data_IF_062629335763
#
_entry.id   IF_062629335763
#
_cell.length_a   1.000
_cell.length_b   1.000
_cell.length_c   1.000
_cell.angle_alpha   90.00
_cell.angle_beta   90.00
_cell.angle_gamma   90.00
#
_symmetry.space_group_name_H-M   'P 1'
#
loop_
_entity.id
_entity.type
_entity.pdbx_description
1 polymer ?
#
# COMPACT_ATOMS: atom_id res chain seq x y z
N UNK A 1 4.11 28.69 0.32
CA UNK A 1 2.75 28.54 0.13
C UNK A 1 2.19 26.78 -0.18
N UNK A 2 2.78 26.14 -0.78
CA UNK A 2 2.24 25.28 -1.57
C UNK A 2 3.00 24.36 -0.20
N UNK A 3 4.40 23.76 0.03
CA UNK A 3 4.74 23.17 0.87
C UNK A 3 3.74 23.36 2.53
N UNK A 4 3.04 24.57 2.71
CA UNK A 4 2.17 24.84 4.25
C UNK A 4 1.20 23.81 3.53
N UNK A 5 0.19 23.77 2.69
CA UNK A 5 -0.95 23.15 2.37
C UNK A 5 -0.22 21.72 2.33
N UNK A 6 0.56 21.49 1.06
CA UNK A 6 0.48 19.82 1.35
C UNK A 6 0.80 19.14 3.09
N UNK A 7 1.16 20.18 4.04
CA UNK A 7 1.91 19.92 5.43
C UNK A 7 0.48 19.35 6.22
N UNK A 8 -0.57 20.74 5.77
CA UNK A 8 -1.98 20.18 6.12
C UNK A 8 -2.74 19.35 5.75
N UNK A 9 -2.44 18.73 4.42
CA UNK A 9 -3.15 17.37 3.91
C UNK A 9 -2.93 16.28 3.94
N UNK A 10 -1.32 16.53 3.93
CA UNK A 10 -0.79 15.19 4.59
C UNK A 10 -1.40 13.77 4.67
N UNK A 11 -1.14 13.18 4.33
CA UNK A 11 -2.18 11.65 4.94
C UNK A 11 -3.89 11.88 5.33
N UNK A 12 -4.30 12.77 4.68
CA UNK A 12 -5.94 13.43 4.53
C UNK A 12 -6.84 12.96 3.45
N UNK A 13 -5.27 13.29 2.66
CA UNK A 13 -6.17 12.99 0.82
C UNK A 13 -4.87 12.98 0.12
N UNK A 14 -4.71 12.14 -1.20
CA UNK A 14 -3.64 11.54 -1.86
C UNK A 14 -3.31 12.99 -2.47
N UNK A 15 -1.80 13.45 -2.32
CA UNK A 15 -1.39 14.65 -2.83
C UNK A 15 -0.21 13.80 -4.04
N UNK A 16 -0.75 14.34 -5.85
CA UNK A 16 0.43 14.48 -6.42
C UNK A 16 1.34 15.12 -6.70
N UNK A 17 2.85 15.22 -7.07
CA UNK A 17 3.45 15.93 -7.48
C UNK A 17 3.19 15.91 -8.57
N UNK A 18 3.31 17.37 -9.61
CA UNK A 18 3.23 17.63 -10.97
C UNK A 18 4.75 18.13 -11.50
N UNK A 19 5.46 17.03 -12.01
CA UNK A 19 6.83 17.38 -12.39
C UNK A 19 6.66 19.21 -13.12
N UNK A 20 7.88 20.10 -12.92
CA UNK A 20 8.34 21.41 -13.63
C UNK A 20 8.47 21.23 -15.02
N UNK A 21 8.26 21.84 -16.12
CA UNK A 21 9.13 21.74 -17.55
C UNK A 21 10.39 22.75 -17.12
N UNK A 22 11.72 21.52 -17.69
CA UNK A 22 12.53 21.98 -17.41
C UNK A 22 13.34 21.68 -18.43
N UNK A 23 13.22 21.01 -19.24
CA UNK A 23 14.10 21.06 -20.69
C UNK A 23 13.89 22.37 -21.19
N UNK A 24 14.78 22.60 -22.01
CA UNK A 24 14.93 23.96 -23.24
C UNK A 24 13.86 23.32 -24.43
N UNK A 25 13.32 22.81 -24.49
CA UNK A 25 12.32 22.89 -26.07
C UNK A 25 11.04 23.17 -25.27
N UNK A 26 10.74 23.67 -23.71
CA UNK A 26 9.49 23.92 -23.53
C UNK A 26 9.62 25.38 -23.26
N UNK A 27 9.19 26.07 -24.34
CA UNK A 27 9.65 27.25 -24.39
C UNK A 27 8.62 28.53 -23.60
N UNK A 28 7.59 27.90 -23.27
CA UNK A 28 7.15 28.64 -21.86
C UNK A 28 7.62 29.12 -20.43
N UNK A 29 8.66 27.73 -20.46
CA UNK A 29 9.28 27.38 -19.28
C UNK A 29 10.85 29.03 -19.35
N UNK A 30 10.26 29.79 -18.43
CA UNK A 30 11.81 30.91 -17.98
C UNK A 30 12.15 31.30 -16.87
N UNK A 31 13.44 30.51 -17.12
CA UNK A 31 14.18 30.81 -15.66
C UNK A 31 14.82 31.89 -15.54
N UNK A 32 14.30 32.86 -14.84
CA UNK A 32 14.58 34.38 -14.42
C UNK A 32 15.42 34.28 -13.28
N UNK A 33 15.58 33.31 -12.49
CA UNK A 33 16.22 32.99 -11.38
C UNK A 33 17.52 32.31 -11.50
N UNK A 34 17.71 31.49 -12.69
CA UNK A 34 18.53 30.71 -12.76
C UNK A 34 18.28 29.21 -12.10
N UNK A 35 17.45 28.87 -11.83
CA UNK A 35 17.83 27.66 -11.26
C UNK A 35 18.18 26.23 -11.94
N UNK A 36 17.97 26.22 -13.32
CA UNK A 36 18.68 25.35 -14.46
C UNK A 36 19.93 25.59 -14.98
N UNK A 37 20.77 26.73 -14.39
CA UNK A 37 22.26 27.11 -14.51
C UNK A 37 22.97 25.88 -14.28
N UNK A 38 23.23 25.04 -15.18
CA UNK A 38 24.37 24.21 -15.10
C UNK A 38 23.65 22.41 -15.50
N UNK A 39 22.74 22.24 -14.19
CA UNK A 39 22.24 21.21 -13.55
C UNK A 39 20.71 21.08 -13.09
N UNK A 40 20.17 20.78 -14.57
CA UNK A 40 18.86 19.97 -14.86
C UNK A 40 18.41 19.12 -13.63
N UNK A 41 19.14 18.10 -13.41
CA UNK A 41 19.39 17.31 -12.31
C UNK A 41 18.73 17.78 -10.73
N UNK A 42 19.69 18.97 -10.42
CA UNK A 42 19.28 19.79 -9.07
C UNK A 42 17.78 20.07 -9.40
N UNK A 43 17.11 20.46 -10.33
CA UNK A 43 15.77 20.71 -10.22
C UNK A 43 14.82 19.34 -9.81
N UNK A 44 15.05 18.52 -10.40
CA UNK A 44 14.49 17.38 -10.37
C UNK A 44 14.67 16.65 -8.84
N UNK A 45 16.19 17.12 -8.06
CA UNK A 45 16.18 16.61 -6.78
C UNK A 45 14.96 17.84 -5.84
N UNK A 46 15.45 18.70 -6.22
CA UNK A 46 14.35 19.86 -5.61
C UNK A 46 13.17 19.07 -5.81
N UNK A 47 12.41 18.50 -6.59
CA UNK A 47 10.89 18.37 -6.92
C UNK A 47 11.35 16.88 -5.93
N UNK A 48 11.62 15.87 -6.23
CA UNK A 48 11.62 14.78 -5.46
C UNK A 48 11.94 15.06 -3.91
N UNK A 49 12.11 16.07 -3.32
CA UNK A 49 13.07 16.17 -2.14
C UNK A 49 11.57 16.70 -1.30
N UNK A 50 10.75 17.62 -2.46
CA UNK A 50 10.02 18.49 -2.08
C UNK A 50 8.63 17.71 -1.71
N UNK A 51 8.36 16.02 -2.67
CA UNK A 51 7.61 15.56 -3.01
C UNK A 51 7.79 14.21 -1.95
N UNK A 52 8.94 13.90 -0.89
CA UNK A 52 9.19 13.14 -0.18
C UNK A 52 8.59 14.06 0.76
N UNK A 53 8.62 15.51 1.07
CA UNK A 53 8.31 16.10 2.53
C UNK A 53 7.32 16.21 2.34
N UNK A 54 5.94 16.43 1.13
CA UNK A 54 4.83 16.33 0.98
C UNK A 54 4.29 15.10 1.50
N UNK A 55 5.00 13.82 1.32
CA UNK A 55 4.41 12.78 1.73
C UNK A 55 3.21 12.02 0.03
N UNK A 56 3.76 12.61 -0.66
CA UNK A 56 2.80 11.98 -2.24
C UNK A 56 2.98 11.06 -2.54
N UNK A 57 1.29 10.72 -3.20
CA UNK A 57 1.14 9.48 -3.45
C UNK A 57 1.50 9.39 -4.79
N UNK A 58 1.81 10.01 -5.56
CA UNK A 58 2.03 9.80 -6.76
C UNK A 58 3.08 11.11 -7.71
N UNK A 59 4.29 10.89 -8.07
CA UNK A 59 4.61 11.52 -9.06
C UNK A 59 4.66 11.49 -10.59
N UNK A 60 3.89 12.81 -10.73
CA UNK A 60 3.72 12.85 -12.55
C UNK A 60 5.09 13.41 -12.86
N UNK A 61 5.69 12.59 -14.04
CA UNK A 61 7.00 12.81 -14.66
C UNK A 61 6.74 13.63 -15.91
N UNK A 62 5.49 14.39 -16.19
CA UNK A 62 4.92 15.04 -17.43
C UNK A 62 4.87 13.65 -18.56
N UNK A 63 5.69 14.65 -19.47
CA UNK A 63 5.15 14.24 -20.91
C UNK A 63 6.53 14.21 -22.00
N UNK A 64 6.61 13.43 -22.99
CA UNK A 64 8.00 13.48 -23.77
C UNK A 64 9.24 13.69 -22.92
N UNK A 65 9.70 15.10 -23.50
CA UNK A 65 11.41 14.98 -23.15
C UNK A 65 11.32 15.22 -21.88
N UNK A 66 10.24 15.92 -21.16
CA UNK A 66 10.56 16.04 -19.80
C UNK A 66 10.67 14.29 -18.80
N UNK A 67 9.63 13.72 -19.30
CA UNK A 67 9.88 12.28 -19.11
C UNK A 67 11.14 11.96 -18.72
N UNK A 68 11.43 11.45 -20.77
CA UNK A 68 13.06 10.64 -20.68
C UNK A 68 14.13 11.47 -20.33
N UNK A 69 14.00 13.13 -19.58
CA UNK A 69 14.71 13.30 -18.78
C UNK A 69 15.21 12.96 -17.78
N UNK A 70 13.77 13.01 -16.68
CA UNK A 70 13.93 11.99 -15.63
C UNK A 70 14.63 10.64 -15.69
N UNK A 71 14.75 9.98 -16.22
CA UNK A 71 15.19 8.62 -17.08
C UNK A 71 16.81 8.65 -17.54
N UNK A 72 16.98 9.54 -18.31
CA UNK A 72 18.10 10.06 -18.47
C UNK A 72 19.73 10.77 -17.24
N UNK A 73 18.67 12.13 -16.65
CA UNK A 73 19.52 12.28 -15.84
C UNK A 73 19.51 11.79 -14.50
N UNK A 74 18.47 11.67 -14.06
CA UNK A 74 18.03 11.47 -12.89
C UNK A 74 17.08 10.51 -12.23
N UNK A 75 17.31 8.98 -13.15
CA UNK A 75 17.30 7.63 -12.94
C UNK A 75 16.97 6.90 -11.85
N UNK A 76 18.29 7.70 -10.99
CA UNK A 76 18.07 7.11 -9.56
C UNK A 76 16.78 7.58 -8.51
N UNK A 77 16.36 9.09 -9.10
CA UNK A 77 15.36 9.29 -7.96
C UNK A 77 13.97 8.67 -8.67
N UNK A 78 14.04 8.12 -9.97
CA UNK A 78 12.61 7.65 -10.17
C UNK A 78 12.79 6.31 -9.69
N UNK A 79 13.98 5.28 -9.20
CA UNK A 79 14.38 4.05 -8.55
C UNK A 79 13.92 4.69 -6.96
N UNK A 80 14.48 5.64 -6.43
CA UNK A 80 13.36 5.85 -5.04
C UNK A 80 12.54 5.96 -5.25
N UNK A 81 11.84 6.73 -5.76
CA UNK A 81 10.31 6.61 -6.29
C UNK A 81 9.65 5.94 -5.79
N UNK A 82 10.30 5.19 -6.77
CA UNK A 82 9.51 3.46 -6.95
C UNK A 82 9.76 2.55 -5.89
N UNK A 83 10.88 3.09 -5.14
CA UNK A 83 11.32 1.95 -3.63
C UNK A 83 10.54 2.44 -2.59
N UNK A 84 10.34 4.03 -2.57
CA UNK A 84 10.13 4.51 -0.65
C UNK A 84 8.58 5.46 -0.92
N UNK A 85 8.11 5.94 -2.53
CA UNK A 85 7.23 6.58 -2.69
C UNK A 85 5.99 5.68 -2.54
N UNK A 86 4.73 6.35 -2.90
CA UNK A 86 3.20 5.97 -2.74
C UNK A 86 3.39 5.33 -1.09
N UNK A 87 2.00 4.06 -1.17
CA UNK A 87 2.21 2.83 -0.48
C UNK A 87 2.67 1.56 -0.52
N UNK A 88 3.10 0.98 0.61
CA UNK A 88 3.78 -0.53 0.51
C UNK A 88 3.52 -0.87 1.40
N UNK A 89 1.95 -1.89 1.49
CA UNK A 89 1.33 -2.12 3.30
C UNK A 89 1.94 -3.71 2.89
N UNK A 90 2.36 -3.47 4.03
CA UNK A 90 2.65 -5.83 4.82
C UNK A 90 2.54 -5.66 6.19
N UNK A 91 2.08 -6.96 6.76
CA UNK A 91 1.93 -7.47 7.73
C UNK A 91 3.75 -7.95 8.20
N UNK A 92 3.84 -7.32 9.06
CA UNK A 92 5.40 -7.81 9.76
C UNK A 92 5.48 -8.88 10.72
N UNK A 93 4.18 -9.00 11.35
CA UNK A 93 3.70 -10.38 11.92
C UNK A 93 2.06 -11.07 11.59
N UNK A 94 2.55 -11.96 11.78
CA UNK A 94 0.65 -12.20 12.16
C UNK A 94 0.70 -13.62 12.81
N UNK A 95 -0.31 -14.07 13.48
CA UNK A 95 -0.16 -15.15 14.82
C UNK A 95 -1.26 -15.67 14.67
N UNK A 96 -1.80 -16.87 14.36
CA UNK A 96 -2.76 -17.78 13.93
C UNK A 96 -2.71 -19.12 14.14
N UNK A 97 -3.90 -19.62 15.41
CA UNK A 97 -3.52 -20.66 15.23
C UNK A 97 -3.37 -21.88 14.33
N UNK A 98 -2.00 -23.31 14.90
CA UNK A 98 -2.25 -24.08 13.53
C UNK A 98 -3.57 -25.48 14.05
N UNK A 99 -4.08 -25.87 15.16
CA UNK A 99 -5.13 -25.99 14.85
C UNK A 99 -6.54 -25.27 15.94
N UNK A 100 -7.20 -25.56 15.66
CA UNK A 100 -8.75 -25.27 15.79
C UNK A 100 -9.69 -26.08 15.69
N UNK A 101 -10.58 -26.16 16.48
CA UNK A 101 -11.75 -26.96 16.46
C UNK A 101 -13.30 -26.55 16.00
N UNK A 102 -13.64 -27.90 14.59
CA UNK A 102 -14.77 -27.09 14.12
C UNK A 102 -15.75 -26.38 14.70
N UNK A 103 -16.53 -25.11 14.57
CA UNK A 103 -17.84 -24.28 15.49
C UNK A 103 -17.00 -23.59 16.22
N UNK A 104 -15.73 -23.13 16.67
CA UNK A 104 -15.41 -22.67 17.62
C UNK A 104 -15.06 -21.22 17.25
N UNK A 105 -14.96 -20.03 17.85
CA UNK A 105 -14.13 -18.94 17.46
C UNK A 105 -12.72 -19.00 17.80
N UNK A 106 -12.12 -18.32 16.96
CA UNK A 106 -10.50 -18.25 16.96
C UNK A 106 -9.91 -16.58 17.50
N UNK A 107 -9.12 -16.48 17.82
CA UNK A 107 -7.79 -15.37 18.42
C UNK A 107 -7.13 -15.50 17.18
N UNK A 108 -7.08 -14.22 16.06
CA UNK A 108 -6.18 -14.13 15.46
C UNK A 108 -5.09 -12.59 15.93
N UNK A 109 -3.93 -12.26 15.47
CA UNK A 109 -3.48 -11.15 15.66
C UNK A 109 -2.49 -10.57 13.97
N UNK A 110 -2.66 -9.75 14.01
CA UNK A 110 -1.61 -9.27 12.82
C UNK A 110 -1.22 -7.41 13.66
N UNK A 111 -0.07 -7.58 13.32
CA UNK A 111 0.66 -5.96 13.26
C UNK A 111 1.28 -5.81 11.85
N UNK A 112 0.41 -4.48 11.24
CA UNK A 112 1.32 -3.83 10.12
C UNK A 112 2.07 -2.83 10.08
N UNK A 113 2.73 -2.53 8.66
CA UNK A 113 3.23 -1.18 8.03
C UNK A 113 2.74 -1.10 6.94
N UNK A 114 3.47 0.12 6.33
CA UNK A 114 3.85 1.19 5.35
C UNK A 114 4.77 1.49 5.49
N UNK A 115 5.60 0.83 4.13
CA UNK A 115 6.89 1.43 3.88
C UNK A 115 7.11 2.69 2.87
N UNK A 116 5.84 2.78 2.42
CA UNK A 116 6.01 3.64 1.55
C UNK A 116 5.89 5.49 2.24
N UNK A 117 6.25 6.59 1.81
CA UNK A 117 5.79 7.57 2.66
C UNK A 117 4.60 8.21 1.95
N UNK A 118 3.73 8.00 1.53
CA UNK A 118 2.08 8.02 1.19
C UNK A 118 1.39 7.39 1.93
N UNK A 119 0.06 7.68 2.34
CA UNK A 119 -1.02 7.00 3.08
C UNK A 119 -1.61 6.02 1.78
N UNK A 120 -2.44 5.08 2.41
CA UNK A 120 -3.11 4.60 1.47
C UNK A 120 -4.65 5.22 1.70
N UNK A 121 -5.19 5.56 0.69
CA UNK A 121 -6.43 6.72 0.51
C UNK A 121 -8.21 6.05 0.94
N UNK A 122 -8.00 4.94 1.85
CA UNK A 122 -9.15 4.60 1.91
C UNK A 122 -10.52 5.34 2.64
N UNK A 123 -10.00 6.29 3.61
CA UNK A 123 -10.95 7.46 4.02
C UNK A 123 -11.77 8.39 2.87
N UNK A 124 -11.30 8.33 1.48
CA UNK A 124 -11.75 8.81 0.72
C UNK A 124 -13.69 8.52 0.35
N UNK A 125 -14.33 9.65 -0.04
CA UNK A 125 -15.60 9.27 0.24
C UNK A 125 -16.18 8.59 -0.89
N UNK A 126 -15.11 8.18 -2.09
CA UNK A 126 -15.24 6.96 -3.25
C UNK A 126 -14.67 5.43 -2.57
N UNK A 127 -14.04 5.73 -1.64
CA UNK A 127 -13.80 4.28 -1.17
C UNK A 127 -14.52 3.79 0.06
N UNK A 128 -14.53 4.56 0.55
CA UNK A 128 -15.75 4.51 1.96
C UNK A 128 -15.47 3.47 3.11
N UNK A 129 -13.79 3.49 3.19
CA UNK A 129 -13.25 2.81 3.88
C UNK A 129 -13.63 1.25 3.75
N UNK A 130 -13.87 0.97 2.26
CA UNK A 130 -13.96 -0.39 1.91
C UNK A 130 -12.89 -1.19 1.93
N UNK A 131 -11.88 -1.83 1.77
CA UNK A 131 -10.66 -2.11 2.20
C UNK A 131 -10.43 -2.40 3.83
N UNK A 132 -10.04 -3.79 3.70
CA UNK A 132 -10.25 -3.82 5.14
C UNK A 132 -9.38 -5.69 5.41
N UNK A 133 -8.73 -6.16 6.42
CA UNK A 133 -7.84 -6.55 6.51
C UNK A 133 -8.97 -8.04 6.56
N UNK A 134 -8.41 -8.68 5.89
CA UNK A 134 -9.32 -10.15 6.38
C UNK A 134 -8.08 -11.46 5.98
N UNK A 135 -8.39 -12.81 6.78
CA UNK A 135 -7.99 -13.57 7.22
C UNK A 135 -8.86 -14.96 6.47
N UNK A 136 -8.11 -15.84 5.58
CA UNK A 136 -8.93 -17.31 4.59
C UNK A 136 -8.96 -18.39 5.41
N UNK A 137 -9.42 -19.41 5.48
CA UNK A 137 -9.36 -20.34 5.81
C UNK A 137 -9.03 -21.25 3.92
N UNK A 138 -8.11 -21.47 3.51
CA UNK A 138 -7.79 -22.44 2.43
C UNK A 138 -7.33 -23.50 2.14
N UNK A 139 -8.28 -24.10 1.40
CA UNK A 139 -8.63 -25.62 1.22
C UNK A 139 -7.30 -25.77 -0.13
N UNK A 140 -6.72 -27.39 -0.26
CA UNK A 140 -5.80 -27.91 -1.17
C UNK A 140 -6.09 -27.71 -2.51
N UNK A 141 -7.16 -26.93 -3.07
CA UNK A 141 -7.26 -26.62 -4.15
C UNK A 141 -6.93 -25.15 -3.90
N UNK A 142 -6.11 -24.88 -3.20
CA UNK A 142 -6.03 -22.81 -3.68
C UNK A 142 -7.72 -22.15 -2.92
N UNK A 143 -8.38 -22.79 -2.94
CA UNK A 143 -9.65 -21.66 -2.75
C UNK A 143 -9.88 -21.37 -1.51
N UNK A 144 -10.46 -20.16 -1.11
CA UNK A 144 -10.53 -19.43 0.05
C UNK A 144 -11.97 -19.98 0.36
N UNK A 145 -12.11 -20.93 1.14
CA UNK A 145 -13.49 -21.86 1.86
C UNK A 145 -14.27 -21.08 2.92
N UNK A 146 -13.88 -20.20 3.49
CA UNK A 146 -14.02 -19.00 4.85
C UNK A 146 -13.50 -18.03 5.12
N UNK A 147 -13.57 -16.89 4.93
CA UNK A 147 -13.34 -15.44 4.79
C UNK A 147 -13.77 -14.75 5.91
N UNK A 148 -12.80 -13.93 6.95
CA UNK A 148 -13.36 -13.25 8.25
C UNK A 148 -12.22 -12.06 7.67
N UNK A 149 -13.61 -10.66 8.04
CA UNK A 149 -12.95 -9.90 7.92
C UNK A 149 -12.90 -8.78 8.98
N UNK A 150 -11.63 -8.69 9.13
CA UNK A 150 -11.43 -7.56 10.74
C UNK A 150 -11.95 -6.26 10.10
N UNK A 151 -12.84 -5.73 10.79
CA UNK A 151 -13.30 -4.58 10.61
C UNK A 151 -13.00 -3.29 11.40
N UNK A 152 -11.72 -3.43 12.56
CA UNK A 152 -11.16 -2.93 13.03
C UNK A 152 -9.85 -2.24 12.44
N UNK A 153 -9.20 -2.76 11.41
CA UNK A 153 -7.83 -2.57 10.53
C UNK A 153 -8.43 -1.56 9.67
N UNK A 154 -7.40 -0.41 9.85
CA UNK A 154 -7.96 0.74 9.23
C UNK A 154 -6.71 1.36 8.47
N UNK A 155 -6.27 0.92 7.08
CA UNK A 155 -4.83 1.08 6.42
C UNK A 155 -4.78 2.29 6.20
N UNK A 156 -5.63 3.09 6.40
CA UNK A 156 -5.58 5.01 5.89
C UNK A 156 -4.58 5.06 7.50
N UNK A 157 -4.73 4.87 8.04
CA UNK A 157 -4.10 5.48 9.53
C UNK A 157 -2.52 4.69 9.50
N UNK A 158 -2.24 3.64 8.81
CA UNK A 158 -0.95 3.07 8.81
C UNK A 158 0.19 4.28 7.36
N UNK A 159 1.05 4.79 8.57
CA UNK A 159 1.86 6.05 8.08
C UNK A 159 3.37 6.05 8.74
N UNK A 160 3.94 6.85 8.05
CA UNK A 160 5.67 7.08 8.77
C UNK A 160 6.32 5.29 9.21
N UNK A 161 5.88 4.15 8.79
CA UNK A 161 6.48 3.15 9.12
C UNK A 161 6.57 2.80 10.36
N UNK A 162 5.18 3.20 11.45
CA UNK A 162 4.76 2.97 12.22
C UNK A 162 4.51 1.07 12.62
N UNK A 163 4.35 -0.02 13.48
CA UNK A 163 3.46 -0.78 13.48
C UNK A 163 2.63 -0.30 14.16
N UNK A 164 0.89 -1.02 13.70
CA UNK A 164 -0.39 -0.82 13.63
C UNK A 164 -0.79 -2.35 14.04
N UNK A 165 -1.11 -2.59 15.78
CA UNK A 165 -1.19 -4.14 15.49
C UNK A 165 -2.46 -4.26 16.06
N UNK A 166 -3.08 -5.25 16.02
CA UNK A 166 -4.71 -5.60 15.80
C UNK A 166 -4.72 -7.11 16.71
N UNK A 167 -5.88 -7.00 16.98
CA UNK A 167 -6.37 -8.36 17.87
C UNK A 167 -7.71 -8.72 17.20
N UNK A 168 -8.46 -9.75 16.88
CA UNK A 168 -9.31 -10.14 16.44
C UNK A 168 -10.16 -11.33 16.14
N UNK A 169 -11.49 -11.50 17.05
CA UNK A 169 -11.68 -12.71 17.27
C UNK A 169 -12.82 -12.86 15.90
N UNK A 170 -12.59 -14.23 15.13
CA UNK A 170 -13.01 -14.84 14.12
C UNK A 170 -14.69 -15.26 14.31
N UNK A 171 -15.57 -14.81 13.91
CA UNK A 171 -16.89 -15.83 13.85
C UNK A 171 -16.68 -17.54 13.90
N UNK A 172 -17.75 -18.38 14.74
CA UNK A 172 -17.16 -19.62 14.42
C UNK A 172 -16.78 -19.91 13.25
N UNK A 173 -15.76 -21.11 13.04
CA UNK A 173 -14.99 -21.79 12.19
C UNK A 173 -16.01 -22.81 11.86
N UNK A 174 -16.83 -22.72 10.97
CA UNK A 174 -17.66 -23.47 10.27
C UNK A 174 -17.70 -24.19 9.23
N UNK A 175 -16.28 -24.83 9.07
CA UNK A 175 -15.92 -25.90 8.22
C UNK A 175 -15.77 -27.39 8.39
N UNK A 176 -15.47 -28.44 7.66
CA UNK A 176 -15.12 -29.36 7.67
C UNK A 176 -13.91 -29.54 8.70
N UNK A 177 -14.09 -30.92 9.32
CA UNK A 177 -12.81 -31.24 9.92
C UNK A 177 -11.71 -31.73 8.90
N UNK A 178 -10.38 -31.38 8.92
CA UNK A 178 -9.64 -31.26 7.41
C UNK A 178 -8.57 -30.34 7.83
N UNK A 179 -6.83 -30.59 6.83
CA UNK A 179 -6.12 -29.23 6.70
C UNK A 179 -6.62 -28.36 5.83
N UNK A 180 -6.47 -27.32 6.25
CA UNK A 180 -6.39 -26.34 5.66
C UNK A 180 -5.09 -25.29 5.64
N UNK A 181 -5.01 -24.13 4.48
CA UNK A 181 -3.72 -23.50 5.17
C UNK A 181 -4.73 -21.39 5.55
N UNK A 182 -3.93 -21.34 6.38
CA UNK A 182 -4.30 -19.42 6.66
C UNK A 182 -3.82 -18.53 5.83
N UNK A 183 -4.61 -18.09 5.21
CA UNK A 183 -4.22 -16.82 4.22
C UNK A 183 -4.16 -15.53 5.28
N UNK A 184 -4.14 -14.31 4.36
CA UNK A 184 -4.18 -13.27 4.72
C UNK A 184 -4.35 -12.21 4.01
N UNK A 185 -4.86 -10.91 3.15
CA UNK A 185 -5.14 -9.96 2.08
C UNK A 185 -5.60 -9.13 3.21
N UNK A 186 -5.65 -7.70 2.33
CA UNK A 186 -6.59 -6.75 2.38
C UNK A 186 -7.46 -6.75 1.01
N UNK A 187 -8.84 -7.02 1.51
CA UNK A 187 -10.04 -7.35 1.03
C UNK A 187 -10.33 -5.97 0.48
N UNK A 188 -11.46 -5.96 -0.52
CA UNK A 188 -12.86 -5.26 -1.05
C UNK A 188 -13.82 -5.82 -0.58
N UNK A 189 -14.67 -4.84 0.39
CA UNK A 189 -15.66 -5.37 1.35
C UNK A 189 -17.29 -5.16 0.58
N UNK A 190 -16.82 -4.55 -0.70
CA UNK A 190 -18.15 -4.11 -1.86
C UNK A 190 -17.79 -5.22 -3.21
N UNK A 191 -16.86 -5.92 -3.24
CA UNK A 191 -16.60 -7.32 -3.78
C UNK A 191 -16.13 -8.58 -3.35
N UNK A 192 -17.59 -9.12 -2.39
CA UNK A 192 -17.62 -10.29 -2.02
C UNK A 192 -16.20 -11.03 -1.04
N UNK A 193 -15.63 -10.08 -0.87
CA UNK A 193 -14.67 -9.89 0.30
C UNK A 193 -13.38 -10.46 -0.11
N UNK A 194 -12.91 -10.13 -1.70
CA UNK A 194 -11.84 -10.48 -2.59
C UNK A 194 -11.01 -9.90 -1.93
N UNK A 195 -9.20 -10.48 -2.66
CA UNK A 195 -8.23 -9.77 -2.10
C UNK A 195 -8.45 -8.69 -3.38
N UNK A 196 -7.42 -7.42 -2.90
CA UNK A 196 -7.96 -6.17 -3.71
C UNK A 196 -6.41 -5.18 -3.90
N UNK A 197 -5.89 -5.28 -2.76
CA UNK A 197 -4.59 -4.95 -2.49
C UNK A 197 -3.74 -5.97 -2.32
N UNK A 198 -2.40 -5.61 -3.50
CA UNK A 198 -1.25 -6.77 -3.80
C UNK A 198 -0.64 -6.09 -2.60
N UNK A 199 -0.16 -7.29 -1.74
CA UNK A 199 0.74 -6.84 -0.34
C UNK A 199 2.27 -6.76 -0.70
N UNK A 200 3.26 -6.04 0.02
CA UNK A 200 4.42 -5.83 -0.20
C UNK A 200 5.34 -6.89 0.61
N UNK A 201 4.77 -7.93 -0.04
CA UNK A 201 5.45 -9.65 0.80
C UNK A 201 6.08 -10.88 -0.54
N UNK A 202 6.72 -11.25 0.34
CA UNK A 202 7.34 -12.71 -0.92
C UNK A 202 6.91 -13.69 -0.68
N UNK A 203 6.05 -14.00 0.39
CA UNK A 203 5.65 -15.39 0.60
C UNK A 203 4.47 -15.68 -0.96
N UNK A 204 3.87 -16.66 -0.72
CA UNK A 204 3.47 -17.61 -1.64
C UNK A 204 2.05 -17.04 -2.04
N UNK A 205 1.85 -17.02 -2.99
CA UNK A 205 -0.08 -16.26 -3.36
C UNK A 205 -0.52 -17.35 -3.95
N UNK A 206 -2.03 -17.21 -3.49
CA UNK A 206 -3.05 -18.18 -4.46
C UNK A 206 -3.03 -17.12 -5.50
N UNK A 207 -3.95 -17.82 -6.83
CA UNK A 207 -4.60 -17.05 -7.93
C UNK A 207 -5.70 -15.87 -8.12
N UNK A 208 -6.35 -16.16 -6.27
CA UNK A 208 -7.08 -15.09 -6.08
C UNK A 208 -6.32 -13.84 -4.80
N UNK A 209 -5.15 -13.61 -4.88
CA UNK A 209 -4.69 -12.91 -4.40
C UNK A 209 -4.48 -13.32 -2.60
N UNK A 210 -4.68 -13.89 -2.23
CA UNK A 210 -4.32 -14.49 -0.76
C UNK A 210 -3.00 -14.81 -0.41
N UNK A 211 -2.70 -14.01 0.39
CA UNK A 211 -0.93 -14.70 1.11
C UNK A 211 -1.05 -15.59 1.88
N UNK A 212 -0.42 -16.55 1.42
CA UNK A 212 -0.55 -18.11 1.99
C UNK A 212 0.60 -18.03 3.52
N UNK A 213 -0.03 -18.30 4.61
CA UNK A 213 0.51 -18.50 6.22
C UNK A 213 0.86 -20.04 5.97
N UNK A 214 0.49 -20.45 7.08
CA UNK A 214 0.94 -21.52 7.63
C UNK A 214 -0.24 -22.72 7.65
N UNK A 215 -0.28 -23.80 7.43
CA UNK A 215 -1.04 -24.91 7.88
C UNK A 215 -1.60 -24.77 9.33
N UNK A 216 -3.03 -25.79 8.95
CA UNK A 216 -3.82 -25.41 9.95
C UNK A 216 -5.00 -26.44 9.88
N UNK A 217 -4.79 -27.87 11.31
CA UNK A 217 -5.76 -28.44 11.57
C UNK A 217 -7.56 -28.15 11.87
N UNK A 218 -8.24 -28.40 11.55
CA UNK A 218 -9.07 -28.60 11.72
C UNK A 218 -9.81 -29.86 12.24
N UNK A 219 -10.45 -29.83 13.42
CA UNK A 219 -10.60 -31.06 14.43
C UNK A 219 -12.02 -31.36 14.54
#
# INVERSE_FOLDING_TARGET
WEKAIAAQWRYKVPIIMEGGYIVSSHSYWNDPAGYRQGHPEDVRQGEFDSSAEARVNMMDFRVGQETESWFNDAFSLVQRFVSEGGYRLYPDQVIVPDQVSAGSRVKVASRWRNMGWGYFPNNLPQWNYKYKVAFALIDASDKAQKVFVDKDCEPSTWVESKPFSYTFETPAVDLPAGKYTWGIAIVDTTKENRPAIQLAVNNEKTAEGWVKLHEVQIN
#
